data_IF_122173897289
#
_entry.id   IF_122173897289
#
_cell.length_a   1.000
_cell.length_b   1.000
_cell.length_c   1.000
_cell.angle_alpha   90.00
_cell.angle_beta   90.00
_cell.angle_gamma   90.00
#
_symmetry.space_group_name_H-M   'P 1'
#
loop_
_entity.id
_entity.type
_entity.pdbx_description
1 polymer ?
#
# COMPACT_ATOMS: atom_id res chain seq x y z
N UNK A 1 -50.02 0.95 -27.37
CA UNK A 1 -49.90 0.94 -29.30
C UNK A 1 -48.43 1.84 -29.52
N UNK A 2 -47.24 1.23 -28.77
CA UNK A 2 -46.05 2.11 -29.08
C UNK A 2 -44.93 0.96 -29.28
N UNK A 3 -45.06 -0.34 -28.55
CA UNK A 3 -44.30 -1.54 -28.30
C UNK A 3 -44.39 -1.88 -29.58
N UNK A 4 -45.04 -2.03 -30.56
CA UNK A 4 -44.76 -3.04 -32.01
C UNK A 4 -44.11 -2.37 -32.84
N UNK A 5 -43.64 -0.84 -32.73
CA UNK A 5 -43.31 0.21 -33.95
C UNK A 5 -41.72 -0.26 -33.40
N UNK A 6 -41.26 -0.04 -32.13
CA UNK A 6 -39.88 -0.79 -31.36
C UNK A 6 -38.98 -2.27 -31.92
N UNK A 7 -40.08 -2.76 -31.90
CA UNK A 7 -39.82 -3.80 -32.04
C UNK A 7 -39.46 -4.37 -33.38
N UNK A 8 -40.22 -3.99 -34.28
CA UNK A 8 -40.17 -3.93 -35.72
C UNK A 8 -39.16 -3.19 -36.53
N UNK A 9 -38.64 -1.71 -35.90
CA UNK A 9 -37.49 -1.79 -36.09
C UNK A 9 -35.92 -2.22 -35.30
N UNK A 10 -36.24 -2.63 -34.66
CA UNK A 10 -34.79 -3.22 -34.05
C UNK A 10 -34.58 -4.30 -34.75
N UNK A 11 -35.75 -5.21 -35.51
CA UNK A 11 -35.74 -6.56 -35.94
C UNK A 11 -35.26 -6.27 -37.35
N UNK A 12 -35.12 -5.12 -38.01
CA UNK A 12 -34.64 -4.55 -39.32
C UNK A 12 -33.18 -4.56 -39.44
N UNK A 13 -32.93 -3.65 -37.99
CA UNK A 13 -31.48 -3.79 -37.90
C UNK A 13 -30.91 -5.13 -37.51
N UNK A 14 -30.04 -5.54 -38.19
CA UNK A 14 -29.40 -6.58 -38.60
C UNK A 14 -28.14 -6.55 -37.12
N UNK A 15 -28.51 -6.16 -36.12
CA UNK A 15 -27.53 -6.25 -35.15
C UNK A 15 -27.37 -7.48 -34.35
N UNK A 16 -26.01 -7.84 -35.21
CA UNK A 16 -25.51 -8.99 -34.41
C UNK A 16 -24.16 -8.35 -33.38
N UNK A 17 -24.18 -8.18 -31.97
CA UNK A 17 -23.67 -7.82 -31.11
C UNK A 17 -22.28 -8.95 -31.37
N UNK A 18 -21.23 -8.62 -32.85
CA UNK A 18 -19.98 -8.54 -32.94
C UNK A 18 -18.89 -8.15 -31.42
N UNK A 19 -19.18 -7.17 -30.96
CA UNK A 19 -18.51 -7.07 -29.58
C UNK A 19 -19.05 -7.90 -28.05
N UNK A 20 -18.23 -8.96 -28.30
CA UNK A 20 -17.75 -9.70 -26.31
C UNK A 20 -17.81 -8.35 -25.95
N UNK A 21 -18.50 -8.16 -24.88
CA UNK A 21 -18.49 -7.57 -24.01
C UNK A 21 -17.02 -7.55 -23.26
N UNK A 22 -16.27 -6.62 -22.87
CA UNK A 22 -14.61 -6.49 -22.65
C UNK A 22 -15.43 -6.54 -21.24
N UNK A 23 -14.20 -7.84 -20.41
CA UNK A 23 -14.54 -7.97 -18.90
C UNK A 23 -14.57 -6.82 -18.21
N UNK A 24 -14.60 -5.81 -18.39
CA UNK A 24 -13.86 -4.72 -17.78
C UNK A 24 -15.80 -3.85 -17.80
N UNK A 25 -16.44 -4.17 -18.83
CA UNK A 25 -17.76 -3.77 -19.05
C UNK A 25 -19.18 -4.35 -18.41
N UNK A 26 -18.23 -6.11 -18.34
CA UNK A 26 -19.44 -7.41 -17.47
C UNK A 26 -18.78 -6.61 -16.01
N UNK A 27 -18.01 -6.32 -15.74
CA UNK A 27 -17.42 -6.28 -14.10
C UNK A 27 -18.15 -4.68 -14.00
N UNK A 28 -18.17 -3.99 -14.78
CA UNK A 28 -18.96 -2.76 -14.13
C UNK A 28 -20.62 -3.05 -13.71
N UNK A 29 -21.47 -3.43 -14.87
CA UNK A 29 -22.50 -3.99 -14.81
C UNK A 29 -23.12 -4.74 -13.64
N UNK A 30 -22.13 -5.88 -13.30
CA UNK A 30 -22.45 -6.87 -12.01
C UNK A 30 -22.26 -6.45 -10.83
N UNK A 31 -21.65 -4.85 -10.67
CA UNK A 31 -21.55 -4.23 -9.56
C UNK A 31 -20.47 -4.84 -8.04
N UNK A 32 -19.68 -5.87 -8.70
CA UNK A 32 -18.42 -6.53 -8.04
C UNK A 32 -17.51 -5.94 -7.40
N UNK A 33 -18.53 -5.06 -6.42
CA UNK A 33 -17.23 -4.44 -4.94
C UNK A 33 -16.12 -5.60 -5.32
N UNK A 34 -14.82 -5.24 -5.38
CA UNK A 34 -14.14 -6.29 -4.87
C UNK A 34 -13.81 -5.64 -3.85
N UNK A 35 -14.14 -7.42 -3.21
CA UNK A 35 -14.07 -7.12 -1.52
C UNK A 35 -12.81 -6.64 -1.00
N UNK A 36 -12.93 -5.47 0.01
CA UNK A 36 -11.53 -5.01 0.65
C UNK A 36 -10.93 -6.12 1.05
N UNK A 37 -9.13 -6.27 0.29
CA UNK A 37 -8.67 -6.86 0.71
C UNK A 37 -7.61 -6.29 2.21
N UNK A 38 -8.32 -6.72 2.82
CA UNK A 38 -8.37 -6.25 4.80
C UNK A 38 -7.05 -6.74 4.84
N UNK A 39 -6.10 -7.89 4.23
CA UNK A 39 -5.07 -8.60 4.63
C UNK A 39 -4.37 -7.55 4.01
N UNK A 40 -4.25 -6.99 2.76
CA UNK A 40 -3.21 -6.03 2.53
C UNK A 40 -3.11 -4.63 3.02
N UNK A 41 -4.80 -4.20 3.66
CA UNK A 41 -4.45 -3.23 4.20
C UNK A 41 -3.68 -3.45 5.70
N UNK A 42 -3.92 -4.15 6.36
CA UNK A 42 -3.85 -4.69 7.77
C UNK A 42 -1.99 -4.79 7.72
N UNK A 43 -1.45 -5.02 6.69
CA UNK A 43 0.14 -5.25 5.98
C UNK A 43 0.56 -3.86 5.66
N UNK A 44 0.37 -3.07 5.23
CA UNK A 44 0.64 -1.68 4.78
C UNK A 44 0.58 -1.24 6.37
N UNK A 45 -1.14 -0.98 6.94
CA UNK A 45 -0.57 -0.45 8.05
C UNK A 45 0.36 -0.60 8.93
N UNK A 46 0.69 -1.79 8.99
CA UNK A 46 1.87 -2.63 10.04
C UNK A 46 2.85 -1.97 9.58
N UNK A 47 3.32 -1.76 8.23
CA UNK A 47 4.39 -1.26 7.96
C UNK A 47 4.86 0.16 8.05
N UNK A 48 3.25 0.77 7.78
CA UNK A 48 3.73 2.27 8.46
C UNK A 48 3.78 2.72 9.41
N UNK A 49 3.07 1.66 10.59
CA UNK A 49 3.18 2.32 12.11
C UNK A 49 4.82 1.75 12.36
N UNK A 50 5.17 0.62 11.97
CA UNK A 50 6.65 0.32 12.53
C UNK A 50 7.65 1.27 11.45
N UNK A 51 7.27 1.60 10.25
CA UNK A 51 8.14 2.94 9.67
C UNK A 51 7.94 4.25 10.45
N UNK A 52 6.85 4.74 10.66
CA UNK A 52 6.98 5.59 12.07
C UNK A 52 7.80 5.66 12.97
N UNK A 53 7.29 4.36 13.65
CA UNK A 53 8.29 4.02 15.17
C UNK A 53 9.75 4.55 14.62
N UNK A 54 10.96 3.82 13.50
CA UNK A 54 11.51 3.94 13.23
C UNK A 54 12.41 5.32 13.29
N UNK A 55 11.04 5.98 12.43
CA UNK A 55 11.68 7.10 11.94
C UNK A 55 11.68 8.49 12.86
N UNK A 56 10.73 8.41 13.53
CA UNK A 56 10.53 9.40 15.04
C UNK A 56 11.97 8.79 15.76
N UNK A 57 12.43 7.33 16.15
CA UNK A 57 13.18 6.88 16.71
C UNK A 57 14.60 7.72 16.40
N UNK A 58 15.06 7.63 15.00
CA UNK A 58 15.94 8.45 14.31
C UNK A 58 16.09 10.08 14.66
N UNK A 59 14.73 10.00 13.72
CA UNK A 59 14.65 11.72 13.82
C UNK A 59 14.55 12.23 15.60
N UNK A 60 14.04 11.80 16.49
CA UNK A 60 14.59 12.18 17.86
C UNK A 60 16.29 12.26 18.12
N UNK A 61 16.99 11.56 17.53
CA UNK A 61 18.03 11.29 18.29
C UNK A 61 19.16 12.89 17.70
N UNK A 62 18.63 13.60 17.01
CA UNK A 62 19.16 14.74 16.58
C UNK A 62 18.54 15.91 17.07
N UNK A 63 17.22 15.70 17.69
CA UNK A 63 17.09 17.04 18.28
C UNK A 63 16.73 17.18 19.55
N UNK A 64 17.67 18.07 20.40
CA UNK A 64 17.97 18.43 21.49
C UNK A 64 16.63 18.70 22.40
N UNK A 65 16.15 18.32 23.23
CA UNK A 65 15.26 18.15 24.28
C UNK A 65 14.60 16.85 24.07
N UNK A 66 14.84 16.26 23.64
CA UNK A 66 13.62 14.81 23.27
C UNK A 66 14.54 14.15 24.55
N UNK A 67 13.61 13.15 25.18
CA UNK A 67 13.47 12.00 25.62
C UNK A 67 14.82 11.13 25.17
N UNK A 68 15.23 10.76 24.09
CA UNK A 68 16.09 9.60 23.53
C UNK A 68 17.21 10.39 23.23
N UNK A 69 17.30 12.21 22.81
CA UNK A 69 18.10 12.85 22.35
C UNK A 69 19.31 13.04 22.64
N UNK A 70 20.06 13.96 22.00
CA UNK A 70 21.67 14.27 22.27
C UNK A 70 21.69 14.44 23.51
N UNK A 71 22.81 13.74 24.21
CA UNK A 71 23.35 13.19 25.55
C UNK A 71 22.20 12.34 26.79
N UNK A 72 21.21 12.32 25.99
CA UNK A 72 19.95 11.41 26.91
C UNK A 72 19.87 10.31 27.48
N UNK A 73 22.29 9.87 27.50
CA UNK A 73 22.71 8.74 28.20
C UNK A 73 21.82 7.56 27.45
N UNK A 74 21.74 6.57 28.49
CA UNK A 74 21.18 5.15 28.38
C UNK A 74 19.62 4.88 27.45
N UNK A 75 19.06 5.91 27.60
CA UNK A 75 17.95 5.95 26.95
C UNK A 75 17.96 6.33 25.46
N UNK A 76 18.92 7.27 24.65
CA UNK A 76 19.22 7.46 23.43
C UNK A 76 19.87 6.26 23.17
N UNK A 77 20.99 5.51 24.01
CA UNK A 77 21.70 4.29 23.05
C UNK A 77 21.11 3.32 23.03
N UNK A 78 19.46 2.77 23.74
CA UNK A 78 18.56 1.96 23.52
C UNK A 78 17.97 2.49 22.20
N UNK A 79 16.97 3.67 22.13
CA UNK A 79 16.14 3.56 21.31
C UNK A 79 16.74 4.24 19.77
N UNK A 80 17.95 4.28 19.73
CA UNK A 80 18.72 4.80 18.79
C UNK A 80 19.59 3.42 18.19
N UNK A 81 20.03 2.52 18.77
CA UNK A 81 20.11 0.94 18.99
C UNK A 81 19.12 0.19 17.66
N UNK A 82 18.33 0.04 18.98
CA UNK A 82 16.59 -0.09 18.34
C UNK A 82 16.39 0.17 16.68
N UNK A 83 16.55 1.64 16.70
CA UNK A 83 16.12 2.27 15.61
C UNK A 83 16.86 2.25 14.53
N UNK A 84 18.26 1.75 14.61
CA UNK A 84 19.03 1.85 13.28
C UNK A 84 19.06 0.48 13.04
N UNK A 85 18.84 -0.57 14.37
CA UNK A 85 18.15 -2.10 13.61
C UNK A 85 16.96 -1.90 12.78
N UNK A 86 16.52 -1.21 13.05
CA UNK A 86 15.01 -1.68 12.62
C UNK A 86 15.38 -0.69 11.18
N UNK A 87 16.18 0.58 10.65
CA UNK A 87 16.46 0.83 9.65
C UNK A 87 17.64 -0.02 8.63
N UNK A 88 18.22 -1.03 9.35
CA UNK A 88 19.06 -2.02 8.94
C UNK A 88 18.41 -2.84 8.53
N UNK A 89 17.33 -3.47 8.80
CA UNK A 89 16.32 -4.43 8.50
C UNK A 89 15.42 -4.17 7.30
N UNK A 90 14.59 -2.62 7.55
CA UNK A 90 13.71 -2.50 6.52
C UNK A 90 14.62 -2.53 4.99
N UNK A 91 15.89 -2.21 5.47
CA UNK A 91 16.38 -1.77 3.62
C UNK A 91 16.29 -3.04 2.94
N UNK A 92 17.00 -4.33 3.50
CA UNK A 92 17.13 -5.31 3.30
C UNK A 92 15.76 -6.47 2.33
N UNK A 93 14.99 -5.89 3.62
CA UNK A 93 13.78 -6.60 3.34
C UNK A 93 13.09 -6.07 2.34
N UNK A 94 13.45 -4.88 1.99
CA UNK A 94 12.60 -3.80 0.86
C UNK A 94 13.28 -4.36 -0.41
N UNK A 95 14.72 -4.81 -0.58
CA UNK A 95 15.22 -5.04 -1.71
C UNK A 95 14.85 -7.05 -1.90
N UNK A 96 14.95 -7.16 -0.78
CA UNK A 96 13.93 -8.83 -1.19
C UNK A 96 13.01 -8.97 -1.53
N UNK A 97 11.75 -7.56 -1.18
CA UNK A 97 10.79 -7.57 -1.14
C UNK A 97 10.69 -7.48 -3.07
N UNK A 98 11.50 -6.02 -3.48
CA UNK A 98 11.38 -6.09 -4.82
C UNK A 98 11.80 -7.45 -5.76
N UNK A 99 12.82 -8.02 -5.06
CA UNK A 99 13.49 -9.17 -6.31
C UNK A 99 12.38 -10.52 -5.85
N UNK A 100 11.66 -10.93 -4.49
CA UNK A 100 10.43 -11.65 -4.95
C UNK A 100 8.96 -10.98 -4.89
N UNK A 101 8.63 -10.26 -5.58
CA UNK A 101 7.14 -9.27 -5.53
C UNK A 101 6.39 -10.43 -6.31
N UNK A 102 7.28 -11.04 -7.39
CA UNK A 102 6.44 -12.32 -8.26
C UNK A 102 5.71 -13.31 -7.02
N UNK A 103 6.59 -13.62 -6.14
CA UNK A 103 6.44 -14.95 -5.44
C UNK A 103 5.55 -14.33 -3.95
N UNK A 104 5.87 -12.99 -3.22
CA UNK A 104 4.93 -12.75 -2.37
C UNK A 104 4.63 -11.46 -2.34
N UNK A 105 3.69 -10.90 -3.00
CA UNK A 105 3.36 -9.43 -3.44
C UNK A 105 3.31 -8.78 -2.22
N UNK A 106 2.72 -9.16 -1.03
CA UNK A 106 2.47 -8.61 0.56
C UNK A 106 4.10 -8.24 0.42
N UNK A 107 5.01 -8.81 0.95
CA UNK A 107 6.28 -8.40 1.26
C UNK A 107 7.00 -6.73 0.86
N UNK A 108 6.67 -6.47 -0.83
CA UNK A 108 6.45 -5.36 -1.15
C UNK A 108 5.73 -4.12 -0.73
N UNK A 109 4.82 -4.60 -0.35
CA UNK A 109 3.51 -3.66 0.52
C UNK A 109 4.02 -3.25 1.34
N UNK A 110 4.39 -4.17 2.42
CA UNK A 110 4.87 -3.92 3.81
C UNK A 110 5.83 -2.98 4.27
N UNK A 111 7.05 -3.44 3.17
CA UNK A 111 8.40 -2.89 2.61
C UNK A 111 8.19 -1.43 2.20
N UNK A 112 7.76 -1.47 1.21
CA UNK A 112 7.48 -0.05 0.77
C UNK A 112 7.03 0.66 1.26
N UNK A 113 5.76 0.29 2.31
CA UNK A 113 5.59 1.35 3.36
C UNK A 113 6.14 2.08 4.41
N UNK A 114 6.79 1.06 4.59
CA UNK A 114 8.07 0.79 6.09
C UNK A 114 9.02 2.61 5.67
N UNK A 115 9.40 1.34 5.00
CA UNK A 115 10.45 2.52 4.08
C UNK A 115 10.27 4.04 3.76
N UNK A 116 8.52 4.22 2.82
CA UNK A 116 8.23 5.22 2.73
C UNK A 116 8.22 6.30 3.71
N UNK A 117 7.07 5.51 5.35
CA UNK A 117 7.25 6.05 6.28
C UNK A 117 8.60 7.04 7.14
N UNK A 118 9.53 5.93 7.08
CA UNK A 118 10.71 6.66 7.69
C UNK A 118 11.33 7.69 7.20
N UNK A 119 11.26 7.18 5.64
CA UNK A 119 11.70 8.62 4.48
C UNK A 119 11.45 9.94 4.79
N UNK A 120 9.85 9.73 4.88
CA UNK A 120 9.05 10.88 5.12
C UNK A 120 8.96 11.19 6.50
N UNK A 121 9.36 10.52 7.60
CA UNK A 121 9.69 11.24 8.89
C UNK A 121 11.17 11.90 9.03
N UNK A 122 11.88 11.51 8.18
CA UNK A 122 13.12 12.01 8.46
C UNK A 122 13.52 13.32 7.48
N UNK A 123 12.94 13.32 6.72
CA UNK A 123 12.29 15.04 5.47
C UNK A 123 11.41 15.93 6.14
N UNK A 124 10.58 15.18 7.09
CA UNK A 124 9.72 16.40 7.57
C UNK A 124 10.11 17.32 8.77
#
# INVERSE_FOLDING_TARGET
MITNSFDRRLNRIQWQPSAVPTPEIVDGILNVRPMPDLRGAALTLFGAILGILIGVGLKGMVIPGTTWGPNSGLTGAIVGSLSFAGLGLSVPLAALGAYWHKRRPWLLQFSSMNLLMIVVILLS
#
